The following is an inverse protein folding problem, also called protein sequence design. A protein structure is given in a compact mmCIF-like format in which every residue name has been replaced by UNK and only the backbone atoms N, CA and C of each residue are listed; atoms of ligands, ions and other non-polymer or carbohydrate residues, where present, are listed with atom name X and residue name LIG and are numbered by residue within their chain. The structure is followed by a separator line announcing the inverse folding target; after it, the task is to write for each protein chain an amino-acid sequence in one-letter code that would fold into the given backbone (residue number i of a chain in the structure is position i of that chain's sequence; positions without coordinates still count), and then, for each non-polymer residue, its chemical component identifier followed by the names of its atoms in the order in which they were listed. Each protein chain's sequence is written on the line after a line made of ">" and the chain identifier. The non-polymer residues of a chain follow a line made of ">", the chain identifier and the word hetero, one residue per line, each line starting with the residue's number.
data_IF_228163753242
#
_entry.id   IF_228163753242
#
_cell.length_a   1.000
_cell.length_b   1.000
_cell.length_c   1.000
_cell.angle_alpha   90.00
_cell.angle_beta   90.00
_cell.angle_gamma   90.00
#
_symmetry.space_group_name_H-M   'P 1'
#
loop_
_entity.id
_entity.type
_entity.pdbx_description
1 polymer ?
#
# COMPACT_ATOMS: atom_id res chain seq x y z
N UNK A 1 44.00 -10.78 14.72
CA UNK A 1 43.51 -9.99 13.52
C UNK A 1 42.35 -10.91 13.43
N UNK A 2 42.09 -12.56 13.21
CA UNK A 2 40.70 -12.83 12.51
C UNK A 2 39.89 -12.48 13.53
N UNK A 3 39.99 -12.55 14.70
CA UNK A 3 38.59 -12.49 16.05
C UNK A 3 38.49 -11.07 15.76
N UNK A 4 38.78 -9.81 15.00
CA UNK A 4 38.98 -8.91 15.27
C UNK A 4 37.70 -8.40 14.07
N UNK A 5 37.79 -9.17 13.07
CA UNK A 5 37.28 -9.15 11.64
C UNK A 5 36.33 -9.91 12.03
N UNK A 6 35.99 -10.98 12.64
CA UNK A 6 34.55 -11.38 12.80
C UNK A 6 33.24 -10.58 13.73
N UNK A 7 34.10 -10.19 14.89
CA UNK A 7 33.67 -9.24 15.37
C UNK A 7 33.23 -7.84 14.60
N UNK A 8 34.16 -7.31 13.71
CA UNK A 8 33.43 -6.28 12.83
C UNK A 8 32.26 -6.96 11.71
N UNK A 9 32.31 -8.23 10.98
CA UNK A 9 31.34 -8.86 10.36
C UNK A 9 30.26 -8.93 11.03
N UNK A 10 30.01 -9.32 11.79
CA UNK A 10 29.27 -9.30 13.24
C UNK A 10 28.28 -8.38 13.71
N UNK A 11 29.02 -7.26 13.80
CA UNK A 11 28.47 -5.76 14.53
C UNK A 11 27.94 -5.13 13.18
N UNK A 12 28.65 -5.52 12.08
CA UNK A 12 28.34 -4.56 10.48
C UNK A 12 26.39 -5.06 10.19
N UNK A 13 26.65 -6.42 10.47
CA UNK A 13 25.01 -7.48 10.52
C UNK A 13 23.99 -6.98 10.98
N UNK A 14 24.35 -6.93 12.41
CA UNK A 14 23.20 -6.52 13.25
C UNK A 14 22.83 -4.96 13.31
N UNK A 15 23.15 -3.60 12.37
CA UNK A 15 23.05 -2.58 11.73
C UNK A 15 22.18 -2.69 10.88
N UNK A 16 22.35 -3.61 10.09
CA UNK A 16 21.55 -3.66 8.49
C UNK A 16 20.67 -4.22 9.00
N UNK A 17 19.78 -4.99 10.30
CA UNK A 17 18.48 -5.51 10.52
C UNK A 17 17.44 -4.46 11.00
N UNK A 18 18.01 -3.01 11.19
CA UNK A 18 17.46 -2.17 12.06
C UNK A 18 16.29 -1.28 10.95
N UNK A 19 16.21 -1.62 9.89
CA UNK A 19 16.28 -1.00 8.76
C UNK A 19 14.97 -1.57 7.93
N UNK A 20 14.11 -2.04 9.05
CA UNK A 20 12.75 -2.94 8.83
C UNK A 20 11.59 -1.01 8.71
N UNK A 21 11.63 -0.03 7.89
CA UNK A 21 10.47 1.12 7.93
C UNK A 21 9.55 0.73 7.92
N UNK A 22 8.75 0.81 8.99
CA UNK A 22 7.53 0.66 8.81
C UNK A 22 6.50 1.54 7.90
N UNK A 23 5.70 1.33 6.54
CA UNK A 23 5.31 2.54 6.20
C UNK A 23 4.47 3.10 7.01
N UNK A 24 4.60 4.84 6.64
CA UNK A 24 4.12 5.53 7.69
C UNK A 24 2.51 5.19 6.51
N UNK A 25 1.48 4.47 7.96
CA UNK A 25 0.12 4.61 7.63
C UNK A 25 -0.50 6.23 7.31
N UNK A 26 -1.19 6.60 6.07
CA UNK A 26 -1.99 7.87 6.57
C UNK A 26 -3.19 7.63 7.18
N UNK A 27 -3.02 8.76 8.40
CA UNK A 27 -3.97 9.06 8.87
C UNK A 27 -5.01 9.19 8.26
N UNK A 28 -6.55 8.49 8.34
CA UNK A 28 -7.76 8.58 7.87
C UNK A 28 -8.10 10.00 8.22
N UNK A 29 -8.39 10.45 9.80
CA UNK A 29 -8.64 11.71 9.75
C UNK A 29 -7.73 12.59 10.59
N UNK A 30 -7.65 13.95 10.43
CA UNK A 30 -6.30 14.71 11.01
C UNK A 30 -7.34 15.54 11.98
N UNK A 31 -6.96 15.52 13.48
CA UNK A 31 -7.57 17.12 14.10
C UNK A 31 -7.17 18.52 12.87
N UNK A 32 -8.31 18.84 12.74
CA UNK A 32 -8.80 20.15 12.10
C UNK A 32 -9.10 19.94 10.45
N UNK A 33 -9.02 19.08 10.29
CA UNK A 33 -9.52 18.53 8.90
C UNK A 33 -11.43 19.50 8.83
N UNK A 34 -11.88 19.64 9.92
CA UNK A 34 -12.92 20.41 9.70
C UNK A 34 -12.59 21.69 9.51
N UNK A 35 -11.63 22.39 9.73
CA UNK A 35 -11.32 23.71 9.93
C UNK A 35 -10.48 24.32 8.32
N UNK A 36 -10.00 23.29 7.69
CA UNK A 36 -9.91 23.45 6.56
C UNK A 36 -10.74 23.84 5.56
N UNK A 37 -10.42 25.28 4.65
CA UNK A 37 -11.32 25.85 3.38
C UNK A 37 -11.05 25.03 2.50
N UNK A 38 -11.96 25.24 1.82
CA UNK A 38 -12.29 24.10 0.57
C UNK A 38 -10.32 23.83 -0.61
N UNK A 39 -9.95 25.21 -0.54
CA UNK A 39 -8.87 24.81 -1.61
C UNK A 39 -7.48 23.73 -0.38
N UNK A 40 -7.79 24.28 1.04
CA UNK A 40 -6.74 23.21 1.87
C UNK A 40 -7.39 21.59 1.51
N UNK A 41 -8.66 21.31 1.34
CA UNK A 41 -9.48 20.36 1.38
C UNK A 41 -8.93 19.53 -0.39
N UNK A 42 -8.97 20.35 -1.03
CA UNK A 42 -8.31 19.59 -2.27
C UNK A 42 -6.86 19.83 -2.22
N UNK A 43 -6.29 20.50 -1.32
CA UNK A 43 -5.06 20.16 -1.66
C UNK A 43 -4.09 18.15 -1.00
N UNK A 44 -5.45 18.63 0.67
CA UNK A 44 -5.15 17.45 1.62
C UNK A 44 -5.80 15.98 0.44
N UNK A 45 -6.44 16.31 -0.33
CA UNK A 45 -7.00 15.61 -1.08
C UNK A 45 -6.31 14.86 -2.20
N UNK A 46 -5.66 15.60 -2.63
CA UNK A 46 -4.83 15.56 -3.99
C UNK A 46 -3.43 15.45 -3.21
N UNK A 47 -2.65 15.36 -2.06
CA UNK A 47 -1.98 14.36 -1.08
C UNK A 47 -2.05 13.07 -0.95
N UNK A 48 -3.79 12.67 -0.69
CA UNK A 48 -4.21 11.39 -0.39
C UNK A 48 -4.08 10.89 -1.76
N UNK A 49 -4.23 11.02 -2.53
CA UNK A 49 -4.16 10.41 -3.92
C UNK A 49 -3.18 10.28 -4.71
N UNK A 50 -1.99 11.11 -4.08
CA UNK A 50 -0.58 10.74 -4.54
C UNK A 50 0.11 9.32 -4.12
N UNK A 51 -0.31 10.16 -2.53
CA UNK A 51 -0.03 8.85 -2.11
C UNK A 51 -0.42 7.33 -2.32
N UNK A 52 -1.81 6.92 -2.03
CA UNK A 52 -2.31 6.18 -2.96
C UNK A 52 -1.67 6.03 -4.17
N UNK A 53 -1.66 6.23 -5.13
CA UNK A 53 -0.35 6.05 -5.74
C UNK A 53 1.10 5.57 -5.78
N UNK A 54 1.86 6.46 -5.11
CA UNK A 54 2.99 5.57 -4.44
C UNK A 54 2.71 4.48 -4.03
N UNK A 55 2.07 3.78 -3.74
CA UNK A 55 1.63 2.92 -2.76
C UNK A 55 1.10 1.59 -3.95
N UNK A 56 0.59 1.91 -4.07
CA UNK A 56 0.50 1.39 -5.29
C UNK A 56 1.47 0.66 -6.48
N UNK A 57 2.22 1.51 -6.73
CA UNK A 57 3.69 1.56 -7.54
C UNK A 57 4.69 0.69 -6.68
N UNK A 58 4.58 0.30 -5.40
CA UNK A 58 4.99 -0.44 -4.49
C UNK A 58 5.01 -1.95 -4.62
N UNK A 59 3.54 -2.29 -5.05
CA UNK A 59 2.59 -3.67 -5.51
C UNK A 59 2.99 -4.08 -6.90
N UNK A 60 3.53 -3.56 -7.62
CA UNK A 60 3.42 -3.79 -9.23
C UNK A 60 4.57 -4.74 -9.40
N UNK A 61 4.90 -5.22 -10.29
CA UNK A 61 5.99 -6.32 -11.06
C UNK A 61 7.14 -5.62 -10.99
N UNK A 62 8.10 -4.86 -10.07
CA UNK A 62 8.95 -4.45 -10.13
C UNK A 62 10.27 -5.15 -9.63
N UNK A 63 11.37 -4.97 -10.55
CA UNK A 63 12.59 -6.04 -10.38
C UNK A 63 13.23 -5.82 -9.01
N UNK A 64 12.67 -4.76 -8.07
CA UNK A 64 13.13 -5.52 -6.74
C UNK A 64 11.78 -5.85 -6.24
N UNK A 65 10.56 -6.53 -6.45
CA UNK A 65 9.41 -6.95 -6.14
C UNK A 65 10.35 -8.24 -6.77
N UNK A 66 11.09 -8.39 -7.83
CA UNK A 66 10.97 -10.43 -8.12
C UNK A 66 12.26 -10.57 -7.47
N UNK A 67 13.00 -9.85 -7.32
CA UNK A 67 14.48 -10.17 -6.80
C UNK A 67 13.97 -10.53 -5.27
N UNK A 68 12.63 -10.05 -4.61
CA UNK A 68 12.60 -10.00 -3.14
C UNK A 68 11.83 -11.45 -3.18
N UNK A 69 11.06 -11.58 -4.12
CA UNK A 69 10.30 -12.99 -4.68
C UNK A 69 11.47 -14.03 -4.63
N UNK A 70 12.34 -13.60 -5.40
CA UNK A 70 13.27 -15.08 -5.25
C UNK A 70 14.15 -15.07 -4.42
N UNK A 71 14.46 -14.09 -3.33
CA UNK A 71 15.41 -14.48 -2.16
C UNK A 71 14.61 -14.77 -1.01
N UNK A 72 13.71 -13.59 -0.36
CA UNK A 72 13.12 -13.31 0.60
C UNK A 72 11.43 -13.58 0.58
N UNK A 73 10.72 -14.86 0.39
CA UNK A 73 9.13 -14.55 0.31
C UNK A 73 8.56 -13.68 0.77
N UNK A 74 8.95 -14.06 2.45
CA UNK A 74 8.14 -13.16 3.72
C UNK A 74 7.96 -11.20 3.51
N UNK A 75 9.72 -11.87 2.72
CA UNK A 75 9.66 -10.00 3.09
C UNK A 75 8.87 -9.72 1.49
N UNK A 76 8.92 -10.15 0.88
CA UNK A 76 7.76 -9.75 -0.36
C UNK A 76 6.02 -9.65 0.17
N UNK A 77 5.46 -10.18 1.09
CA UNK A 77 4.15 -10.60 1.79
C UNK A 77 4.12 -9.38 2.89
N UNK A 78 4.63 -9.40 3.26
CA UNK A 78 5.10 -7.93 4.12
C UNK A 78 4.85 -6.98 2.99
N UNK A 79 5.49 -6.49 2.54
CA UNK A 79 5.51 -5.44 1.14
C UNK A 79 4.21 -5.33 0.85
N UNK A 80 3.45 -5.97 0.12
CA UNK A 80 1.97 -5.88 -0.19
C UNK A 80 1.28 -5.87 0.66
N UNK A 81 0.98 -6.47 2.22
CA UNK A 81 0.25 -5.78 3.08
C UNK A 81 0.21 -4.56 3.97
N UNK A 82 1.77 -4.42 4.05
CA UNK A 82 1.74 -2.80 4.21
C UNK A 82 1.19 -2.06 3.08
N UNK A 83 1.57 -1.90 1.82
CA UNK A 83 1.00 -1.09 0.39
C UNK A 83 -0.68 -1.55 0.48
N UNK A 84 -1.39 -2.62 0.57
CA UNK A 84 -2.60 -2.71 0.44
C UNK A 84 -3.30 -1.83 1.92
N UNK A 85 -2.70 -1.86 3.20
CA UNK A 85 -3.24 -0.99 3.97
C UNK A 85 -3.15 0.36 3.85
N UNK A 86 -1.94 0.87 2.90
CA UNK A 86 -1.43 1.49 3.02
C UNK A 86 -2.63 2.56 1.82
N UNK A 87 -2.85 1.65 0.96
CA UNK A 87 -3.95 2.05 -0.48
C UNK A 87 -5.00 2.17 0.50
N UNK A 88 -5.65 1.37 1.34
CA UNK A 88 -7.25 1.37 1.92
C UNK A 88 -7.01 2.80 2.35
N UNK A 89 -5.93 3.31 3.37
CA UNK A 89 -5.98 4.59 4.59
C UNK A 89 -5.92 5.70 3.64
N UNK A 90 -5.57 5.73 2.57
CA UNK A 90 -5.52 6.72 1.73
C UNK A 90 -7.27 7.02 0.96
N UNK A 91 -7.50 5.67 0.75
CA UNK A 91 -8.90 5.81 0.05
C UNK A 91 -10.18 6.16 1.23
N UNK A 92 -10.06 5.68 2.41
CA UNK A 92 -10.96 6.25 3.30
C UNK A 92 -10.04 7.89 3.64
N UNK A 93 -8.72 8.12 3.84
CA UNK A 93 -8.39 9.60 3.93
C UNK A 93 -9.59 10.35 2.72
N UNK A 94 -8.79 9.81 1.37
CA UNK A 94 -10.17 10.64 0.24
C UNK A 94 -11.72 10.82 0.48
N UNK A 95 -12.21 9.77 1.22
CA UNK A 95 -13.82 9.70 1.29
C UNK A 95 -14.06 10.46 2.50
N UNK A 96 -13.25 10.60 3.09
CA UNK A 96 -13.37 11.54 4.31
C UNK A 96 -13.08 12.81 4.25
N UNK A 97 -12.24 13.54 3.63
CA UNK A 97 -12.32 14.67 3.00
C UNK A 97 -13.53 14.80 2.23
N UNK A 98 -14.17 14.60 1.27
CA UNK A 98 -15.12 14.53 0.04
C UNK A 98 -16.22 14.81 1.06
N UNK A 99 -16.38 13.76 2.28
CA UNK A 99 -17.49 13.96 3.19
C UNK A 99 -17.38 15.81 3.27
N UNK A 100 -16.35 16.21 4.17
CA UNK A 100 -16.30 17.23 4.56
C UNK A 100 -16.39 18.60 3.83
N UNK A 101 -15.76 18.28 2.11
CA UNK A 101 -16.11 19.12 1.39
C UNK A 101 -17.70 19.44 0.94
N UNK A 102 -18.11 18.44 1.02
CA UNK A 102 -19.98 18.57 0.40
C UNK A 102 -20.46 19.17 1.68
N UNK A 103 -20.46 18.85 2.94
CA UNK A 103 -20.45 19.57 4.25
C UNK A 103 -20.38 21.24 3.95
N UNK A 104 -19.49 21.50 3.30
CA UNK A 104 -18.93 23.01 3.56
C UNK A 104 -19.42 23.85 2.06
N UNK A 105 -20.44 22.81 1.01
CA UNK A 105 -20.51 23.26 -0.29
C UNK A 105 -19.16 23.62 -1.39
N UNK A 106 -18.24 23.41 -1.14
CA UNK A 106 -16.81 23.32 -2.35
C UNK A 106 -17.28 22.75 -3.27
N UNK A 107 -16.77 24.23 -4.62
CA UNK A 107 -17.38 23.87 -5.85
C UNK A 107 -16.72 22.97 -6.47
N UNK A 108 -16.60 21.98 -7.74
CA UNK A 108 -16.11 21.00 -8.26
C UNK A 108 -16.15 19.80 -7.68
N UNK A 109 -16.72 19.93 -6.47
CA UNK A 109 -17.21 18.29 -5.63
C UNK A 109 -17.99 17.31 -6.92
N UNK A 110 -18.57 17.35 -7.78
CA UNK A 110 -19.44 16.43 -8.51
C UNK A 110 -18.02 15.70 -9.50
N UNK A 111 -17.66 16.64 -9.95
CA UNK A 111 -16.42 16.06 -10.32
C UNK A 111 -15.08 15.86 -10.28
N UNK A 112 -15.31 15.95 -8.74
CA UNK A 112 -13.99 15.34 -7.76
C UNK A 112 -14.37 14.06 -7.30
N UNK A 113 -15.65 13.97 -7.25
CA UNK A 113 -16.28 12.79 -6.56
C UNK A 113 -16.21 11.72 -8.04
N UNK A 114 -16.51 11.96 -8.97
CA UNK A 114 -16.35 11.08 -10.55
C UNK A 114 -15.12 11.21 -10.78
N UNK A 115 -13.90 11.22 -10.21
CA UNK A 115 -12.25 11.46 -10.17
C UNK A 115 -11.97 9.89 -9.53
N UNK A 116 -12.16 10.57 -8.10
CA UNK A 116 -12.02 9.61 -7.28
C UNK A 116 -12.75 8.35 -7.19
N UNK A 117 -14.08 7.88 -7.38
CA UNK A 117 -14.58 6.86 -7.42
C UNK A 117 -14.39 6.06 -8.81
N UNK A 118 -13.74 6.70 -9.62
CA UNK A 118 -13.39 6.03 -11.04
C UNK A 118 -12.23 5.77 -10.93
N UNK A 119 -11.22 5.84 -10.48
CA UNK A 119 -10.19 6.26 -10.15
C UNK A 119 -9.76 5.07 -9.27
N UNK A 120 -10.56 4.89 -8.18
CA UNK A 120 -10.66 3.94 -7.23
C UNK A 120 -11.41 2.66 -7.86
N UNK A 121 -12.27 2.47 -8.14
CA UNK A 121 -12.92 1.27 -8.97
C UNK A 121 -12.14 0.54 -9.85
N UNK A 122 -11.40 1.24 -10.55
CA UNK A 122 -10.68 0.99 -11.83
C UNK A 122 -9.31 0.60 -11.19
N UNK A 123 -9.02 1.24 -10.31
CA UNK A 123 -7.62 0.45 -9.69
C UNK A 123 -7.43 -0.97 -8.80
N UNK A 124 -8.85 -0.53 -7.71
CA UNK A 124 -8.96 -1.72 -7.03
C UNK A 124 -9.24 -3.31 -7.75
N UNK A 125 -10.10 -2.84 -9.19
CA UNK A 125 -9.83 -4.52 -10.38
C UNK A 125 -9.35 -4.32 -10.55
N UNK A 126 -8.19 -3.77 -10.73
CA UNK A 126 -6.83 -4.15 -11.49
C UNK A 126 -5.54 -4.83 -10.22
N UNK A 127 -5.82 -3.87 -9.34
CA UNK A 127 -5.19 -4.44 -8.31
C UNK A 127 -5.42 -6.09 -7.75
N UNK A 128 -6.64 -5.97 -7.37
CA UNK A 128 -7.67 -7.39 -7.58
C UNK A 128 -6.94 -8.50 -8.47
N UNK A 129 -6.98 -8.22 -9.91
CA UNK A 129 -6.73 -9.00 -10.58
C UNK A 129 -5.56 -9.71 -11.13
N UNK A 130 -4.47 -8.58 -10.72
CA UNK A 130 -3.23 -8.71 -10.46
C UNK A 130 -2.79 -9.25 -9.24
N UNK A 131 -3.11 -9.18 -7.95
CA UNK A 131 -2.53 -10.28 -6.76
C UNK A 131 -3.24 -11.20 -7.05
N UNK A 132 -4.73 -11.40 -7.76
CA UNK A 132 -4.71 -12.91 -7.81
C UNK A 132 -3.82 -13.61 -9.07
N UNK A 133 -3.68 -13.03 -9.96
CA UNK A 133 -2.61 -13.46 -11.02
C UNK A 133 -1.29 -14.02 -10.22
N UNK A 134 -0.64 -13.11 -9.65
CA UNK A 134 0.56 -13.11 -8.75
C UNK A 134 0.59 -14.25 -7.97
N UNK A 135 -1.00 -14.27 -6.91
CA UNK A 135 -0.84 -15.72 -6.13
C UNK A 135 -0.67 -16.58 -6.92
N UNK A 136 -1.87 -17.01 -8.06
CA UNK A 136 -1.88 -18.07 -8.81
C UNK A 136 -0.26 -18.64 -9.32
N UNK A 137 0.08 -17.58 -10.22
CA UNK A 137 1.76 -18.12 -10.87
C UNK A 137 2.64 -18.38 -9.34
N UNK A 138 2.71 -18.15 -8.56
CA UNK A 138 3.81 -19.08 -6.85
C UNK A 138 3.04 -19.86 -7.01
N UNK A 139 1.61 -20.02 -6.74
CA UNK A 139 1.21 -21.84 -6.69
C UNK A 139 1.46 -22.68 -7.55
N UNK A 140 1.12 -22.33 -9.10
CA UNK A 140 1.63 -22.85 -10.37
C UNK A 140 3.79 -22.88 -10.00
N UNK A 141 4.04 -22.53 -9.84
CA UNK A 141 5.66 -22.36 -9.53
C UNK A 141 6.05 -23.21 -8.35
N UNK A 142 4.81 -24.05 -7.28
CA UNK A 142 5.22 -24.83 -5.88
C UNK A 142 5.91 -24.23 -4.60
N UNK A 143 5.95 -22.48 -5.26
CA UNK A 143 6.23 -21.58 -4.56
C UNK A 143 5.26 -21.46 -3.03
N UNK A 144 4.29 -22.12 -3.70
CA UNK A 144 2.47 -22.07 -2.16
C UNK A 144 2.32 -23.58 -2.17
N UNK A 145 1.61 -23.75 -0.96
CA UNK A 145 0.86 -24.84 -1.05
C UNK A 145 -0.33 -24.62 -0.94
N UNK A 146 -1.05 -26.07 -1.36
CA UNK A 146 -2.83 -25.57 -1.78
C UNK A 146 -3.46 -24.98 -0.70
N UNK A 147 -3.14 -25.39 0.65
CA UNK A 147 -3.70 -24.68 1.81
C UNK A 147 -3.42 -23.22 1.71
N UNK A 148 -2.00 -22.98 1.41
CA UNK A 148 -1.38 -21.42 1.82
C UNK A 148 -2.30 -20.36 0.62
N UNK A 149 -2.15 -21.20 -1.06
CA UNK A 149 -2.76 -20.38 -1.79
C UNK A 149 -4.62 -20.09 -1.91
N UNK A 150 -5.29 -21.24 -0.79
CA UNK A 150 -6.71 -21.09 -0.31
C UNK A 150 -6.93 -20.24 0.47
N UNK A 151 -5.83 -20.00 1.55
CA UNK A 151 -6.05 -19.28 2.83
C UNK A 151 -5.69 -17.72 2.06
N UNK A 152 -4.51 -17.05 1.27
CA UNK A 152 -4.39 -16.33 0.21
C UNK A 152 -5.48 -15.85 -0.72
N UNK A 153 -6.23 -16.63 -1.01
CA UNK A 153 -6.84 -16.49 -1.89
C UNK A 153 -8.32 -16.23 -1.16
N UNK A 154 -9.00 -16.33 -0.35
CA UNK A 154 -9.83 -15.69 0.45
C UNK A 154 -9.50 -14.40 0.83
N UNK A 155 -8.52 -14.02 1.79
CA UNK A 155 -8.16 -12.39 2.39
C UNK A 155 -7.83 -11.55 1.17
N UNK A 156 -7.76 -12.16 -0.27
CA UNK A 156 -7.51 -11.10 -1.62
C UNK A 156 -8.83 -10.90 -2.02
N UNK A 157 -10.08 -11.70 -1.85
CA UNK A 157 -11.29 -11.77 -2.22
C UNK A 157 -12.34 -10.78 -1.38
N UNK A 158 -11.33 -10.85 0.59
CA UNK A 158 -12.07 -10.16 0.90
C UNK A 158 -13.56 -11.34 1.77
N UNK A 159 -12.64 -12.60 1.83
CA UNK A 159 -14.08 -13.47 2.55
C UNK A 159 -13.12 -14.40 3.81
#
# INVERSE_FOLDING_TARGET
>A
MKKVIIILILGLNLILLKSCAKPKVLNITLPGDNELNCEKLEDALADAQEFRKKAISVTGNTAGNQMRALLFWPALMATYVNAHEAIMAASERSVHLINIMKKKNCKNLDELLVEVQSTHRIQTLKDLSEAYKNLNDLYKSGALTEKEFMTQKRKVLGQ
#
